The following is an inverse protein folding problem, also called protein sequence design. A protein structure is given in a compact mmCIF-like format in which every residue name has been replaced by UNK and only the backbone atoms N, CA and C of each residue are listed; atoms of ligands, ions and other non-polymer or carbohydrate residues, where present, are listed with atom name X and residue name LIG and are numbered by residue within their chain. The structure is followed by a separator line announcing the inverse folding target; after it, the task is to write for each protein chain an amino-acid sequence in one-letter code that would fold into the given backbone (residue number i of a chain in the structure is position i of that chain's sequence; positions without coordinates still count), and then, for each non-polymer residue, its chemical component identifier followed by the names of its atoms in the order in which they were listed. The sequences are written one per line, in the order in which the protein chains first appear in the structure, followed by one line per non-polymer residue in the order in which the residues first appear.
data_IF_867353698470
#
_entry.id   IF_867353698470
#
_cell.length_a   1.000
_cell.length_b   1.000
_cell.length_c   1.000
_cell.angle_alpha   90.00
_cell.angle_beta   90.00
_cell.angle_gamma   90.00
#
_symmetry.space_group_name_H-M   'P 1'
#
loop_
_entity.id
_entity.type
_entity.pdbx_description
1 polymer ?
#
# COMPACT_ATOMS: atom_id res chain seq x y z
N UNK A 1 2.96 27.36 -27.87
CA UNK A 1 4.36 26.74 -27.64
C UNK A 1 3.26 24.86 -27.16
N UNK A 2 3.89 24.39 -28.26
CA UNK A 2 4.00 22.39 -28.57
C UNK A 2 4.95 22.12 -27.82
N UNK A 3 4.84 21.42 -26.60
CA UNK A 3 6.01 20.87 -26.96
C UNK A 3 5.85 19.33 -26.77
N UNK A 4 6.94 18.91 -27.86
CA UNK A 4 7.16 17.42 -28.32
C UNK A 4 6.97 16.57 -27.24
N UNK A 5 6.49 15.83 -26.69
CA UNK A 5 6.43 14.51 -25.83
C UNK A 5 7.83 13.75 -26.72
N UNK A 6 8.41 13.39 -25.90
CA UNK A 6 9.80 12.48 -26.06
C UNK A 6 9.51 11.51 -24.88
N UNK A 7 9.48 9.88 -25.23
CA UNK A 7 9.13 8.96 -24.16
C UNK A 7 8.26 8.76 -22.92
N UNK A 8 7.23 9.57 -23.64
CA UNK A 8 5.75 9.56 -22.82
C UNK A 8 5.16 8.79 -23.58
N UNK A 9 4.63 7.64 -22.57
CA UNK A 9 3.36 6.49 -22.91
C UNK A 9 2.33 6.87 -21.83
N UNK A 10 0.97 6.21 -22.54
CA UNK A 10 -0.05 6.03 -21.53
C UNK A 10 -0.06 5.88 -20.61
N UNK A 11 1.06 5.25 -20.19
CA UNK A 11 1.25 4.33 -18.71
C UNK A 11 1.91 5.32 -17.66
N UNK A 12 2.24 6.67 -18.33
CA UNK A 12 3.13 7.70 -17.97
C UNK A 12 1.61 8.90 -17.23
N UNK A 13 0.46 9.18 -18.04
CA UNK A 13 -0.70 9.62 -17.44
C UNK A 13 -0.96 9.37 -16.01
N UNK A 14 -1.17 10.54 -15.06
CA UNK A 14 -1.42 10.86 -14.10
C UNK A 14 -2.97 11.12 -13.98
N UNK A 15 -3.90 10.65 -12.92
CA UNK A 15 -5.26 11.40 -12.74
C UNK A 15 -5.30 12.45 -12.01
N UNK A 16 -3.92 13.11 -11.54
CA UNK A 16 -3.83 14.50 -10.51
C UNK A 16 -4.01 15.61 -11.84
N UNK A 17 -4.91 15.99 -10.32
CA UNK A 17 -4.95 17.91 -10.71
C UNK A 17 -4.52 18.19 -10.14
N UNK A 18 -4.63 19.80 -10.10
CA UNK A 18 -4.18 20.87 -9.02
C UNK A 18 -4.84 20.71 -7.23
N UNK A 19 -6.30 20.29 -7.48
CA UNK A 19 -6.88 19.60 -6.52
C UNK A 19 -7.09 18.71 -6.12
N UNK A 20 -6.90 17.57 -6.74
CA UNK A 20 -6.91 16.05 -6.25
C UNK A 20 -5.51 15.85 -6.66
N UNK A 21 -5.01 15.00 -5.65
CA UNK A 21 -3.71 14.30 -6.21
C UNK A 21 -3.47 13.26 -5.34
N UNK A 22 -3.01 12.27 -6.18
CA UNK A 22 -3.33 10.78 -5.30
C UNK A 22 -1.96 10.12 -4.61
N UNK A 23 -1.57 9.27 -3.76
CA UNK A 23 -0.39 8.77 -3.46
C UNK A 23 -0.03 7.98 -4.46
N UNK A 24 1.57 8.13 -4.48
CA UNK A 24 2.79 7.34 -5.57
C UNK A 24 3.77 6.70 -4.41
N UNK A 25 4.61 6.03 -4.60
CA UNK A 25 5.59 5.85 -4.31
C UNK A 25 6.69 6.86 -4.16
N UNK A 26 7.57 6.73 -3.28
CA UNK A 26 8.37 7.88 -2.81
C UNK A 26 9.81 8.19 -3.10
N UNK A 27 9.96 7.93 -4.22
CA UNK A 27 11.46 7.87 -4.89
C UNK A 27 12.81 8.52 -3.98
N UNK A 28 12.66 9.16 -3.48
CA UNK A 28 13.55 10.13 -2.36
C UNK A 28 13.04 9.51 -0.84
N UNK A 29 12.40 8.76 -0.41
CA UNK A 29 12.11 7.77 1.03
C UNK A 29 12.57 6.33 0.14
N UNK A 30 13.60 5.95 -0.03
CA UNK A 30 14.22 4.70 -0.43
C UNK A 30 15.04 4.24 0.58
N UNK A 31 14.74 2.45 0.61
CA UNK A 31 16.06 2.15 1.37
C UNK A 31 16.53 0.97 0.77
N UNK A 32 18.05 0.94 0.68
CA UNK A 32 18.56 0.39 -0.35
C UNK A 32 19.18 0.74 -1.77
N UNK A 33 19.65 0.20 -2.31
CA UNK A 33 19.92 0.71 -3.88
C UNK A 33 19.29 0.42 -5.09
N UNK A 34 18.32 -0.33 -4.27
CA UNK A 34 17.58 -1.71 -5.02
C UNK A 34 16.22 -1.45 -6.01
N UNK A 35 15.59 -0.56 -5.84
CA UNK A 35 14.15 -0.19 -6.19
C UNK A 35 14.28 0.71 -7.82
N UNK A 36 13.68 0.18 -9.02
CA UNK A 36 13.11 1.42 -9.78
C UNK A 36 11.88 1.72 -9.98
N UNK A 37 11.75 2.95 -10.22
CA UNK A 37 10.06 2.86 -10.52
C UNK A 37 9.93 3.46 -10.86
N UNK A 38 8.62 2.96 -11.99
CA UNK A 38 8.15 3.46 -13.06
C UNK A 38 6.82 3.72 -13.22
N UNK A 39 5.87 4.41 -13.94
CA UNK A 39 4.62 4.11 -14.21
C UNK A 39 3.59 4.70 -13.26
N UNK A 40 4.49 6.50 -12.98
CA UNK A 40 4.47 7.63 -12.25
C UNK A 40 4.45 7.07 -11.03
N UNK A 41 5.59 6.38 -10.98
CA UNK A 41 5.83 5.80 -9.36
C UNK A 41 4.44 4.78 -8.64
N UNK A 42 4.03 4.32 -9.74
CA UNK A 42 3.13 3.40 -9.24
C UNK A 42 3.85 1.61 -9.00
N UNK A 43 4.60 1.44 -9.97
CA UNK A 43 5.42 0.16 -10.22
C UNK A 43 6.85 0.10 -9.58
N UNK A 44 7.18 -0.63 -9.09
CA UNK A 44 8.43 -0.91 -8.83
C UNK A 44 8.79 -2.49 -9.10
N UNK A 45 10.80 -2.38 -9.35
CA UNK A 45 11.12 -3.59 -10.12
C UNK A 45 12.21 -3.56 -9.21
N UNK A 46 12.96 -4.37 -8.70
CA UNK A 46 14.12 -4.67 -7.78
C UNK A 46 15.04 -4.21 -8.75
N UNK A 47 16.14 -3.95 -8.67
CA UNK A 47 17.38 -3.87 -9.30
C UNK A 47 18.07 -5.26 -8.94
N UNK A 48 18.96 -5.77 -9.80
CA UNK A 48 19.17 -7.17 -9.16
C UNK A 48 20.23 -7.31 -8.11
N UNK A 49 20.32 -8.05 -8.03
CA UNK A 49 20.77 -8.82 -6.21
C UNK A 49 20.53 -7.34 -5.36
N UNK A 50 19.25 -6.78 -4.92
CA UNK A 50 19.38 -6.22 -3.60
C UNK A 50 17.93 -5.99 -3.28
N UNK A 51 17.95 -5.63 -2.08
CA UNK A 51 16.61 -6.14 -1.30
C UNK A 51 16.13 -4.35 -1.39
N UNK A 52 15.26 -3.59 -1.64
CA UNK A 52 14.48 -2.73 -1.79
C UNK A 52 13.28 -2.49 -0.63
N UNK A 53 13.56 -1.03 -0.62
CA UNK A 53 11.72 -0.66 0.13
C UNK A 53 11.80 0.67 -0.40
N UNK A 54 10.35 0.76 -0.28
CA UNK A 54 9.81 2.32 -0.69
C UNK A 54 8.46 2.50 0.41
N UNK A 55 8.29 3.86 0.88
CA UNK A 55 7.05 4.30 1.21
C UNK A 55 5.67 5.13 0.21
N UNK A 56 5.08 5.34 0.18
CA UNK A 56 4.10 6.21 -0.16
C UNK A 56 4.32 7.62 0.14
N UNK A 57 3.99 8.52 -0.65
CA UNK A 57 4.02 9.68 -0.52
C UNK A 57 3.03 10.48 0.68
N UNK A 58 2.15 9.74 0.85
CA UNK A 58 1.12 10.06 2.07
C UNK A 58 1.37 9.25 3.34
N UNK A 59 0.94 10.25 4.96
CA UNK A 59 1.37 9.66 5.71
C UNK A 59 -0.09 10.28 6.99
N UNK A 60 -0.83 9.23 7.36
CA UNK A 60 -2.01 9.25 7.80
C UNK A 60 -1.81 8.58 9.64
N UNK A 61 -2.56 9.24 9.96
CA UNK A 61 -2.30 9.02 12.10
C UNK A 61 -3.82 8.67 12.13
N UNK A 62 -4.88 8.62 11.32
CA UNK A 62 -6.63 8.48 11.67
C UNK A 62 -7.26 8.13 10.23
N UNK A 63 -8.35 8.05 10.86
CA UNK A 63 -9.35 7.65 9.47
C UNK A 63 -9.30 5.74 8.70
N UNK A 64 -9.86 5.49 7.85
CA UNK A 64 -9.85 4.06 7.20
C UNK A 64 -9.48 4.47 5.99
N UNK A 65 -8.57 3.57 5.53
CA UNK A 65 -7.49 3.78 4.67
C UNK A 65 -7.36 2.81 3.89
N UNK A 66 -7.40 2.33 2.73
CA UNK A 66 -7.08 0.90 1.45
C UNK A 66 -5.89 1.45 0.57
N UNK A 67 -5.40 0.60 0.16
CA UNK A 67 -4.60 0.46 -0.83
C UNK A 67 -4.53 -1.29 -1.67
N UNK A 68 -4.78 -1.25 -3.13
CA UNK A 68 -4.51 -2.75 -3.83
C UNK A 68 -3.18 -2.51 -4.56
N UNK A 69 -2.00 -3.82 -4.30
CA UNK A 69 -0.96 -3.81 -4.53
C UNK A 69 -1.33 -5.10 -5.63
N UNK A 70 -1.23 -5.50 -6.65
CA UNK A 70 -1.06 -6.37 -7.70
C UNK A 70 0.50 -6.85 -7.51
N UNK A 71 0.56 -7.93 -7.51
CA UNK A 71 2.18 -8.90 -7.52
C UNK A 71 2.02 -9.78 -8.93
N UNK A 72 2.82 -8.82 -9.63
CA UNK A 72 3.15 -9.09 -11.52
C UNK A 72 3.97 -9.92 -11.24
N UNK A 73 4.94 -10.55 -10.76
CA UNK A 73 5.58 -11.38 -10.23
C UNK A 73 6.11 -11.62 -8.79
N UNK A 74 5.80 -12.75 -8.42
CA UNK A 74 6.08 -13.39 -7.10
C UNK A 74 7.14 -13.97 -6.61
N UNK A 75 7.93 -13.01 -6.08
CA UNK A 75 9.45 -13.85 -5.70
C UNK A 75 9.71 -13.80 -3.97
N UNK A 76 9.22 -12.68 -3.47
CA UNK A 76 9.66 -12.34 -1.93
C UNK A 76 9.11 -10.84 -1.56
N UNK A 77 8.19 -10.69 -1.80
CA UNK A 77 7.88 -9.00 -1.94
C UNK A 77 6.81 -9.49 -0.92
N UNK A 78 6.54 -8.05 0.18
CA UNK A 78 6.06 -7.82 0.92
C UNK A 78 4.91 -6.20 0.98
N UNK A 79 3.90 -5.91 1.57
CA UNK A 79 3.20 -5.08 1.41
C UNK A 79 2.30 -4.27 3.05
N UNK A 80 2.20 -3.20 3.38
CA UNK A 80 1.68 -3.20 5.03
C UNK A 80 1.87 -2.13 4.84
N UNK A 81 2.17 -1.45 6.22
CA UNK A 81 2.48 0.03 6.33
C UNK A 81 3.63 0.34 7.43
N UNK A 82 4.20 1.34 7.05
CA UNK A 82 5.20 1.47 7.98
C UNK A 82 5.46 2.50 8.68
N UNK A 83 6.23 3.17 10.16
CA UNK A 83 5.93 3.91 10.58
C UNK A 83 6.99 5.37 9.82
N UNK A 84 6.23 6.74 9.61
CA UNK A 84 7.28 7.67 9.02
C UNK A 84 9.19 7.78 9.95
N UNK A 85 9.66 7.62 8.47
CA UNK A 85 11.35 8.02 8.65
C UNK A 85 12.02 6.42 9.24
N UNK A 86 11.31 5.57 9.32
CA UNK A 86 11.94 3.96 9.87
C UNK A 86 11.73 2.88 7.96
N UNK A 87 12.87 2.63 8.27
CA UNK A 87 13.36 1.40 7.35
C UNK A 87 12.25 0.14 7.39
N UNK A 88 12.21 -0.05 6.31
CA UNK A 88 12.06 -1.87 6.32
C UNK A 88 12.57 -2.54 5.65
N UNK A 89 13.27 -2.75 5.08
CA UNK A 89 14.29 -3.33 5.60
C UNK A 89 15.73 -3.98 6.20
N UNK A 90 16.10 -5.06 6.63
CA UNK A 90 17.09 -5.78 7.31
C UNK A 90 16.80 -5.99 8.54
N UNK A 91 17.74 -5.85 9.17
CA UNK A 91 17.46 -6.67 10.89
C UNK A 91 16.66 -5.01 11.57
N UNK A 92 16.17 -3.80 11.03
CA UNK A 92 15.51 -3.05 11.75
C UNK A 92 14.94 -2.52 10.73
N UNK A 93 13.81 -3.53 10.38
CA UNK A 93 12.55 -3.31 9.71
C UNK A 93 11.40 -3.36 10.62
N UNK A 94 10.73 -1.56 10.15
CA UNK A 94 9.82 -1.03 10.99
C UNK A 94 8.28 -1.20 10.44
N UNK A 95 7.55 -1.74 10.85
CA UNK A 95 5.71 -1.64 10.20
C UNK A 95 5.23 -2.81 10.50
N UNK A 96 4.27 -2.77 9.91
CA UNK A 96 3.47 -4.19 9.74
C UNK A 96 2.94 -4.68 8.21
N UNK A 97 3.43 -5.88 7.69
CA UNK A 97 3.59 -6.20 6.57
C UNK A 97 3.32 -7.76 6.61
N UNK A 98 2.70 -7.83 5.42
CA UNK A 98 2.38 -9.38 4.71
C UNK A 98 2.93 -9.39 3.55
N UNK A 99 3.95 -10.82 3.54
CA UNK A 99 4.93 -11.10 2.62
C UNK A 99 3.56 -11.73 1.23
N UNK A 100 3.95 -11.94 0.22
CA UNK A 100 3.32 -12.88 -0.72
C UNK A 100 2.87 -14.21 -0.60
N UNK A 101 3.85 -14.96 0.27
CA UNK A 101 3.38 -16.62 0.52
C UNK A 101 2.49 -16.43 2.21
N UNK A 102 1.92 -15.38 2.52
CA UNK A 102 1.08 -14.98 3.15
C UNK A 102 1.42 -15.17 4.86
N UNK A 103 2.86 -14.81 4.87
CA UNK A 103 3.70 -14.87 6.32
C UNK A 103 3.03 -13.26 6.37
N UNK A 104 2.98 -12.87 8.13
CA UNK A 104 2.86 -11.48 8.56
C UNK A 104 3.77 -11.77 9.10
N UNK A 105 4.22 -10.19 9.49
CA UNK A 105 5.37 -9.39 10.00
C UNK A 105 5.00 -8.47 11.08
N UNK A 106 5.74 -8.07 11.93
CA UNK A 106 5.65 -7.00 12.71
C UNK A 106 6.87 -6.13 13.03
N UNK A 107 7.37 -5.60 12.88
CA UNK A 107 9.18 -5.35 12.41
C UNK A 107 9.79 -6.30 11.82
N UNK A 108 10.68 -6.86 12.19
CA UNK A 108 11.75 -8.10 11.99
C UNK A 108 10.62 -9.08 12.23
N UNK A 109 9.67 -9.66 13.38
CA UNK A 109 9.13 -10.90 14.12
C UNK A 109 8.16 -11.84 13.28
N UNK A 110 8.12 -12.46 12.97
CA UNK A 110 6.97 -13.63 11.75
C UNK A 110 6.33 -13.44 13.12
N UNK A 111 4.76 -13.78 12.58
CA UNK A 111 3.57 -13.47 12.98
C UNK A 111 2.98 -14.68 12.84
N UNK A 112 3.73 -15.60 11.67
CA UNK A 112 2.89 -16.90 11.27
C UNK A 112 2.39 -16.55 10.06
N UNK A 113 1.72 -17.50 9.47
CA UNK A 113 0.74 -17.06 8.22
C UNK A 113 -0.61 -16.69 8.59
N UNK A 114 -1.16 -15.38 8.02
CA UNK A 114 -2.04 -15.24 8.19
C UNK A 114 -2.87 -15.08 7.08
N UNK A 115 -2.29 -15.28 5.92
CA UNK A 115 -3.16 -14.61 4.57
C UNK A 115 -2.76 -16.05 3.45
N UNK A 116 -3.02 -15.88 2.68
CA UNK A 116 -2.93 -16.99 1.08
C UNK A 116 -1.50 -16.63 0.49
N UNK A 117 -1.18 -17.22 0.24
CA UNK A 117 0.03 -17.82 -0.97
C UNK A 117 -0.16 -17.19 -1.88
N UNK A 118 0.20 -15.89 -2.86
CA UNK A 118 -0.35 -15.75 -4.20
C UNK A 118 0.79 -15.81 -5.35
N UNK A 119 -0.16 -16.34 -5.90
CA UNK A 119 0.45 -16.11 -7.54
C UNK A 119 0.55 -14.97 -8.15
N UNK A 120 1.53 -15.25 -9.19
CA UNK A 120 2.00 -14.02 -10.33
C UNK A 120 0.68 -13.28 -10.49
N UNK A 121 0.44 -12.29 -10.89
CA UNK A 121 -0.91 -11.81 -11.16
C UNK A 121 -1.62 -11.27 -10.19
N UNK A 122 -1.73 -11.97 -9.43
CA UNK A 122 -3.15 -11.87 -8.09
C UNK A 122 -2.88 -10.11 -7.41
N UNK A 123 -3.72 -10.09 -6.27
CA UNK A 123 -3.93 -8.85 -5.65
C UNK A 123 -3.95 -9.03 -4.77
N UNK A 124 -3.18 -7.94 -3.53
CA UNK A 124 -3.49 -8.00 -2.32
C UNK A 124 -4.03 -6.54 -2.25
N UNK A 125 -4.71 -6.67 -1.18
CA UNK A 125 -5.86 -5.37 -0.32
C UNK A 125 -4.92 -5.21 0.88
N UNK A 126 -5.08 -4.09 1.55
CA UNK A 126 -4.27 -3.66 2.86
C UNK A 126 -5.57 -2.52 3.60
N UNK A 127 -6.36 -2.92 4.60
CA UNK A 127 -7.13 -2.24 5.12
C UNK A 127 -6.93 -1.75 6.44
N UNK A 128 -6.40 -0.18 6.57
CA UNK A 128 -5.77 -0.06 7.77
C UNK A 128 -6.80 1.16 8.35
N UNK A 129 -7.13 0.86 9.72
CA UNK A 129 -8.34 1.40 10.40
C UNK A 129 -7.24 2.21 11.51
N UNK A 130 -6.69 3.44 11.60
CA UNK A 130 -6.01 4.15 12.27
C UNK A 130 -6.51 4.54 13.48
N UNK A 131 -7.62 4.61 13.52
CA UNK A 131 -8.98 5.38 14.96
C UNK A 131 -8.67 3.71 15.80
N UNK A 132 -8.61 2.72 14.93
CA UNK A 132 -8.43 1.28 15.89
C UNK A 132 -7.55 0.86 16.07
N UNK A 133 -6.20 1.37 15.62
CA UNK A 133 -5.00 0.62 15.55
C UNK A 133 -5.17 -0.33 15.12
N UNK A 134 -6.18 -1.11 14.26
CA UNK A 134 -6.07 -2.41 13.52
C UNK A 134 -6.03 -2.67 11.90
N UNK A 135 -5.76 -3.58 11.08
CA UNK A 135 -5.17 -3.91 10.10
C UNK A 135 -5.77 -5.40 9.58
N UNK A 136 -5.91 -5.27 8.41
CA UNK A 136 -6.85 -6.52 7.80
C UNK A 136 -6.30 -6.30 6.49
N UNK A 137 -6.36 -7.33 5.88
CA UNK A 137 -5.72 -8.07 4.79
C UNK A 137 -6.95 -8.88 3.48
N UNK A 138 -6.79 -9.03 2.99
CA UNK A 138 -7.77 -9.73 1.43
C UNK A 138 -6.71 -9.89 0.06
N UNK A 139 -7.13 -10.56 -0.41
CA UNK A 139 -6.31 -10.93 -1.68
C UNK A 139 -7.49 -11.42 -2.88
N UNK A 140 -6.88 -11.52 -4.12
CA UNK A 140 -8.26 -12.01 -5.25
C UNK A 140 -7.00 -12.73 -5.78
N UNK A 141 -7.57 -14.07 -6.03
CA UNK A 141 -6.65 -14.91 -6.83
C UNK A 141 -7.58 -14.68 -8.72
N UNK A 142 -6.73 -14.35 -9.50
CA UNK A 142 -7.03 -14.16 -10.72
C UNK A 142 -7.30 -15.29 -11.57
N UNK A 143 -6.64 -16.35 -10.88
CA UNK A 143 -6.86 -17.77 -11.94
C UNK A 143 -8.31 -18.57 -11.50
N UNK A 144 -8.74 -17.85 -10.45
CA UNK A 144 -9.71 -18.96 -9.96
C UNK A 144 -11.65 -18.00 -10.21
N UNK A 145 -11.98 -17.17 -9.33
CA UNK A 145 -13.05 -16.43 -9.50
C UNK A 145 -12.71 -14.81 -9.00
N UNK A 146 -11.69 -14.15 -9.41
CA UNK A 146 -11.47 -12.75 -8.85
C UNK A 146 -11.97 -12.26 -8.11
N UNK A 147 -12.74 -13.38 -6.97
CA UNK A 147 -13.66 -12.66 -6.17
C UNK A 147 -12.81 -12.29 -4.63
N UNK A 148 -12.91 -11.18 -3.69
CA UNK A 148 -12.27 -10.52 -2.40
C UNK A 148 -12.52 -11.90 -1.55
N UNK A 149 -11.07 -12.05 -1.15
CA UNK A 149 -11.12 -12.87 0.35
C UNK A 149 -10.46 -12.30 1.18
N UNK A 150 -11.08 -12.16 2.03
CA UNK A 150 -10.37 -11.39 3.41
C UNK A 150 -9.55 -13.00 4.24
N UNK A 151 -8.43 -12.32 4.64
CA UNK A 151 -7.57 -13.31 5.48
C UNK A 151 -7.76 -13.40 6.23
N UNK A 152 -6.81 -14.22 7.28
CA UNK A 152 -7.06 -14.82 8.72
C UNK A 152 -8.53 -14.44 9.11
N UNK A 153 -9.11 -15.34 8.41
CA UNK A 153 -10.55 -16.33 8.99
C UNK A 153 -11.22 -14.49 8.84
N UNK A 154 -11.00 -13.22 8.65
CA UNK A 154 -11.95 -11.71 8.63
C UNK A 154 -12.79 -11.99 7.82
N UNK A 155 -14.10 -11.38 7.82
CA UNK A 155 -15.44 -11.23 6.96
C UNK A 155 -15.53 -9.37 7.31
N UNK A 156 -16.03 -9.15 5.60
CA UNK A 156 -16.41 -8.12 5.30
C UNK A 156 -17.15 -7.10 6.86
N UNK A 157 -18.15 -8.03 7.05
CA UNK A 157 -19.20 -7.33 8.23
C UNK A 157 -18.46 -7.17 9.68
N UNK A 158 -17.42 -7.79 10.14
CA UNK A 158 -16.12 -7.89 11.24
C UNK A 158 -15.60 -6.57 10.79
N UNK A 159 -14.92 -6.22 9.59
CA UNK A 159 -14.05 -5.17 9.14
C UNK A 159 -14.86 -3.20 9.01
N UNK A 160 -15.86 -3.89 8.95
CA UNK A 160 -17.32 -3.02 8.84
C UNK A 160 -17.68 -2.02 10.08
N UNK A 161 -18.29 -3.70 10.98
CA UNK A 161 -18.10 -3.21 12.58
C UNK A 161 -17.07 -2.66 13.62
N UNK A 162 -16.27 -2.83 12.84
CA UNK A 162 -14.55 -2.29 13.68
C UNK A 162 -14.49 -3.69 14.53
N UNK A 163 -14.67 -4.78 14.21
CA UNK A 163 -14.12 -5.85 14.95
C UNK A 163 -12.67 -6.62 14.76
N UNK A 164 -11.89 -6.34 15.86
CA UNK A 164 -10.67 -7.29 15.54
C UNK A 164 -10.47 -8.06 15.68
N UNK A 165 -11.28 -9.12 15.79
CA UNK A 165 -11.02 -10.24 16.41
C UNK A 165 -9.89 -10.93 15.33
N UNK A 166 -9.98 -11.11 14.18
CA UNK A 166 -9.55 -11.60 12.83
C UNK A 166 -8.80 -10.38 11.95
N UNK A 167 -8.91 -9.18 13.01
CA UNK A 167 -7.67 -8.62 11.97
C UNK A 167 -6.19 -9.24 12.19
N UNK A 168 -5.62 -9.08 11.15
CA UNK A 168 -4.26 -9.23 11.27
C UNK A 168 -3.21 -8.36 11.97
N UNK A 169 -3.54 -7.17 12.00
CA UNK A 169 -2.87 -6.31 13.33
C UNK A 169 -3.21 -5.54 14.57
N UNK A 170 -3.36 -5.43 14.74
CA UNK A 170 -3.49 -4.91 16.39
C UNK A 170 -2.56 -4.03 17.04
N UNK A 171 -3.14 -3.02 18.23
CA UNK A 171 -2.54 -2.60 18.51
C UNK A 171 -1.12 -2.03 18.23
N UNK A 172 -1.56 -1.28 16.83
CA UNK A 172 -0.96 -0.69 16.00
C UNK A 172 -0.38 0.42 16.28
N UNK A 173 0.87 1.36 16.96
CA UNK A 173 1.46 2.33 17.49
C UNK A 173 0.55 3.88 16.97
N UNK A 174 0.90 4.59 17.96
CA UNK A 174 -0.39 5.68 17.48
C UNK A 174 0.65 6.94 16.93
N UNK A 175 1.37 6.70 15.38
CA UNK A 175 2.23 7.43 14.94
C UNK A 175 2.09 7.77 13.19
N UNK A 176 2.25 8.57 12.79
CA UNK A 176 2.22 8.63 11.31
C UNK A 176 2.37 7.25 10.21
N UNK A 177 1.42 7.00 9.81
CA UNK A 177 2.01 5.58 9.07
C UNK A 177 1.87 5.94 7.85
N UNK A 178 2.63 5.94 6.43
CA UNK A 178 2.92 5.83 5.26
C UNK A 178 2.10 4.24 4.61
N UNK A 179 1.86 4.14 3.49
CA UNK A 179 2.01 2.50 2.41
C UNK A 179 3.37 2.48 2.32
N UNK A 180 3.59 1.03 2.69
CA UNK A 180 4.80 0.67 2.05
C UNK A 180 4.80 -1.28 1.31
N UNK A 181 5.81 -1.00 0.56
CA UNK A 181 6.10 -1.62 -0.14
C UNK A 181 7.97 -2.24 0.36
N UNK A 182 7.96 -3.79 0.59
CA UNK A 182 9.47 -4.28 0.66
C UNK A 182 9.42 -5.28 -0.32
N UNK A 183 10.09 -5.32 -1.09
CA UNK A 183 11.07 -6.29 -2.40
C UNK A 183 11.97 -7.17 -2.48
N UNK A 184 12.07 -8.08 -2.77
CA UNK A 184 13.26 -9.12 -2.83
C UNK A 184 13.90 -9.19 -4.61
N UNK A 185 14.67 -9.96 -4.96
CA UNK A 185 15.75 -9.73 -6.30
C UNK A 185 15.06 -9.87 -7.56
N UNK A 186 13.75 -10.31 -7.24
CA UNK A 186 13.24 -10.77 -8.48
C UNK A 186 11.47 -10.55 -8.52
N UNK A 187 10.88 -10.03 -7.52
CA UNK A 187 9.49 -9.39 -7.82
C UNK A 187 9.15 -8.42 -8.38
N UNK A 188 8.01 -7.86 -8.93
CA UNK A 188 7.45 -7.05 -9.77
C UNK A 188 6.11 -6.33 -8.82
N UNK A 189 6.03 -5.50 -8.22
CA UNK A 189 4.74 -5.12 -8.17
C UNK A 189 3.95 -3.87 -8.66
N UNK A 190 2.68 -3.78 -9.14
CA UNK A 190 2.00 -2.31 -8.92
C UNK A 190 1.16 -2.37 -7.96
N UNK A 191 1.10 -1.07 -7.83
CA UNK A 191 0.57 -0.11 -6.47
C UNK A 191 -0.80 0.65 -7.19
N UNK A 192 -2.16 0.49 -6.23
CA UNK A 192 -2.85 1.13 -6.60
C UNK A 192 -3.66 1.92 -5.46
N UNK A 193 -3.26 3.58 -5.49
CA UNK A 193 -3.94 3.78 -4.18
C UNK A 193 -5.22 4.48 -4.48
N UNK A 194 -6.12 4.32 -5.75
CA UNK A 194 -7.23 4.72 -6.17
C UNK A 194 -7.12 5.70 -6.91
N UNK A 195 -6.23 5.83 -7.78
CA UNK A 195 -5.68 6.77 -9.07
C UNK A 195 -6.65 5.96 -10.66
N UNK A 196 -6.85 4.79 -10.13
CA UNK A 196 -7.42 3.50 -11.06
C UNK A 196 -8.80 2.93 -10.16
N UNK A 197 -9.58 1.92 -10.69
CA UNK A 197 -10.40 1.43 -10.67
C UNK A 197 -10.02 -0.18 -9.61
N UNK A 198 -10.28 -0.51 -8.83
CA UNK A 198 -10.15 -1.35 -7.75
C UNK A 198 -10.33 -2.80 -8.67
N UNK A 199 -9.53 -3.69 -8.80
CA UNK A 199 -10.22 -5.12 -9.62
C UNK A 199 -11.60 -5.83 -9.01
N UNK A 200 -11.78 -4.89 -7.35
CA UNK A 200 -13.25 -5.86 -6.54
C UNK A 200 -13.77 -4.75 -5.91
N UNK A 201 -13.61 -3.00 -6.55
CA UNK A 201 -14.66 -2.26 -6.13
C UNK A 201 -15.61 -2.60 -5.42
N UNK A 202 -16.41 -3.72 -5.56
CA UNK A 202 -18.14 -3.95 -5.11
C UNK A 202 -17.73 -4.36 -3.82
N UNK A 203 -16.87 -5.10 -3.49
CA UNK A 203 -16.66 -6.40 -2.44
C UNK A 203 -15.98 -5.09 -1.26
N UNK A 204 -15.83 -4.47 -2.11
CA UNK A 204 -14.21 -3.79 -0.37
C UNK A 204 -15.44 -3.01 0.73
N UNK A 205 -15.30 -3.38 1.93
CA UNK A 205 -15.83 -3.14 3.08
C UNK A 205 -15.75 -1.11 3.02
N UNK A 206 -16.79 -0.76 3.06
CA UNK A 206 -17.76 0.60 3.24
C UNK A 206 -17.02 1.33 4.32
N UNK A 207 -16.95 2.91 4.00
CA UNK A 207 -16.21 3.73 4.77
C UNK A 207 -14.60 3.70 4.89
N UNK A 208 -13.71 2.92 4.08
CA UNK A 208 -12.58 3.04 3.69
C UNK A 208 -11.89 3.81 2.46
N UNK A 209 -11.18 4.26 2.88
CA UNK A 209 -10.97 6.10 1.58
C UNK A 209 -9.23 5.27 0.71
N UNK A 210 -9.91 5.77 -0.59
CA UNK A 210 -8.22 5.71 -0.93
C UNK A 210 -7.48 7.01 -0.96
N UNK A 211 -6.47 6.50 -0.83
CA UNK A 211 -5.26 7.59 -0.52
C UNK A 211 -5.12 8.44 -1.26
N UNK A 212 -5.96 9.87 -1.72
CA UNK A 212 -5.93 11.02 -2.08
C UNK A 212 -5.71 12.11 -1.45
N UNK A 213 -5.56 13.34 -1.72
CA UNK A 213 -5.98 14.98 -1.39
C UNK A 213 -7.50 15.29 -1.04
N UNK A 214 -8.11 14.52 -1.60
CA UNK A 214 -9.39 14.97 -0.91
C UNK A 214 -10.22 14.16 0.12
N UNK A 215 -9.66 13.00 0.47
CA UNK A 215 -9.87 12.00 1.13
C UNK A 215 -9.03 11.99 2.99
N UNK A 216 -8.03 13.23 2.31
CA UNK A 216 -6.77 13.93 4.06
C UNK A 216 -7.99 14.79 4.96
N UNK A 217 -7.28 14.84 5.65
CA UNK A 217 -8.18 16.36 6.88
C UNK A 217 -7.68 17.30 6.28
N UNK A 218 -8.70 18.11 6.17
CA UNK A 218 -8.29 19.74 6.13
C UNK A 218 -7.02 20.05 6.54
N UNK A 219 -6.11 20.86 5.88
CA UNK A 219 -5.32 21.39 6.63
C UNK A 219 -6.08 22.74 7.31
N UNK A 220 -4.99 22.58 8.54
CA UNK A 220 -5.49 24.06 9.76
C UNK A 220 -4.88 24.70 8.89
N UNK A 221 -4.35 25.09 8.18
CA UNK A 221 -4.34 26.53 7.23
C UNK A 221 -5.02 26.48 6.13
N UNK A 222 -5.87 26.64 5.83
CA UNK A 222 -6.77 26.41 5.01
C UNK A 222 -6.18 27.59 3.47
N UNK A 223 -5.32 28.77 4.00
CA UNK A 223 -5.07 30.10 3.21
C UNK A 223 -3.51 30.11 3.66
N UNK A 224 -3.06 29.52 2.63
CA UNK A 224 -1.11 29.80 2.99
C UNK A 224 -0.51 31.12 2.69
N UNK A 225 -1.49 32.34 1.94
CA UNK A 225 -0.78 33.84 1.94
C UNK A 225 -1.42 34.41 2.93
N UNK A 226 -2.53 34.06 3.75
CA UNK A 226 -2.27 34.87 4.73
C UNK A 226 -1.16 34.50 5.81
N UNK A 227 -0.29 33.79 5.90
CA UNK A 227 0.70 33.29 6.81
C UNK A 227 2.29 34.12 6.39
N UNK A 228 2.50 34.55 4.68
CA UNK A 228 3.30 34.58 4.43
C UNK A 228 3.45 35.79 3.38
#
# INVERSE_FOLDING_TARGET
NDFTSAGLATTDQMLDTPTLNYCTLNPNDKFGSGLTLSDGNLRAVPSASAYGNEHGTFYVNSGKWVFEVKHTTVFGEACGWSPMGERIAGSSNRGYFMFADGRAYINTSNQGTKGASLASGDYRYIFYDADLEAMWFAHVDVSSSNALVYDNSATKAEIEAGTTTNAVFTSIQDVDFAPGIWMDTSGVIEVNFGQSAFITSSDLPTGFNTLNTANLATPSITDGSAYF
#
